data_IF_555451698250
#
_entry.id   IF_555451698250
#
_cell.length_a   1.000
_cell.length_b   1.000
_cell.length_c   1.000
_cell.angle_alpha   90.00
_cell.angle_beta   90.00
_cell.angle_gamma   90.00
#
_symmetry.space_group_name_H-M   'P 1'
#
loop_
_entity.id
_entity.type
_entity.pdbx_description
1 polymer ?
#
# COMPACT_ATOMS: atom_id res chain seq x y z
N UNK A 1 10.63 -13.56 15.58
CA UNK A 1 10.52 -12.79 14.48
C UNK A 1 9.24 -12.97 14.16
N UNK A 2 7.85 -12.15 14.59
CA UNK A 2 5.94 -11.88 13.79
C UNK A 2 7.00 -11.35 12.44
N UNK A 3 6.65 -12.17 11.39
CA UNK A 3 6.19 -11.49 10.23
C UNK A 3 4.35 -11.15 9.94
N UNK A 4 4.10 -10.10 9.67
CA UNK A 4 3.36 -9.60 9.44
C UNK A 4 2.24 -10.54 8.05
N UNK A 5 1.47 -10.98 8.56
CA UNK A 5 0.06 -11.47 7.83
C UNK A 5 -0.05 -11.17 6.49
N UNK A 6 0.71 -12.49 5.69
CA UNK A 6 0.20 -12.23 3.61
C UNK A 6 -1.16 -12.46 3.69
N UNK A 7 -1.95 -11.73 3.83
CA UNK A 7 -3.24 -12.29 3.98
C UNK A 7 -4.15 -11.47 2.77
N UNK A 8 -3.00 -10.03 2.08
CA UNK A 8 -3.85 -9.48 1.30
C UNK A 8 -4.12 -8.18 1.76
N UNK A 9 -4.40 -8.03 3.43
CA UNK A 9 -4.56 -6.93 4.50
C UNK A 9 -3.60 -6.47 4.86
N UNK A 10 -3.51 -5.08 5.37
CA UNK A 10 -3.09 -4.33 6.20
C UNK A 10 -3.06 -4.69 7.91
N UNK A 11 -1.83 -5.09 7.91
CA UNK A 11 -2.02 -5.70 9.75
C UNK A 11 -2.23 -4.51 10.73
N UNK A 12 -1.92 -3.18 10.06
CA UNK A 12 -2.28 -2.04 11.40
C UNK A 12 -2.65 -0.46 10.08
N UNK A 13 -3.79 -0.31 10.68
CA UNK A 13 -4.62 1.06 9.92
C UNK A 13 -4.65 1.88 11.27
N UNK A 14 -4.06 3.37 10.26
CA UNK A 14 -4.38 4.73 11.46
C UNK A 14 -5.18 5.29 10.64
N UNK A 15 -5.74 6.26 11.90
CA UNK A 15 -7.02 7.56 11.35
C UNK A 15 -6.65 8.53 12.45
N UNK A 16 -7.39 9.95 11.61
CA UNK A 16 -7.51 10.71 10.36
C UNK A 16 -5.87 11.45 10.57
N UNK A 17 -5.55 11.69 11.82
CA UNK A 17 -4.82 12.55 12.39
C UNK A 17 -3.23 12.06 12.25
N UNK A 18 -2.38 13.00 12.24
CA UNK A 18 -1.09 12.91 12.05
C UNK A 18 -0.71 13.86 13.67
N UNK A 19 0.26 13.59 14.54
CA UNK A 19 0.08 14.73 16.02
C UNK A 19 1.12 15.34 15.11
N UNK A 20 0.98 16.74 15.12
CA UNK A 20 1.82 17.53 14.62
C UNK A 20 1.63 18.74 15.57
N UNK A 21 2.92 19.32 15.63
CA UNK A 21 2.78 20.55 16.38
C UNK A 21 4.42 21.42 16.16
N UNK A 22 4.28 22.03 14.32
CA UNK A 22 4.91 22.81 13.76
C UNK A 22 6.21 21.63 13.14
N UNK A 23 5.88 20.27 13.55
CA UNK A 23 6.45 19.39 13.05
C UNK A 23 5.80 18.01 13.12
N UNK A 24 6.13 16.77 12.41
CA UNK A 24 5.44 15.33 12.65
C UNK A 24 5.87 14.77 13.95
N UNK A 25 4.97 14.45 14.83
CA UNK A 25 5.81 13.69 16.13
C UNK A 25 6.47 12.59 15.59
N UNK A 26 7.57 12.11 16.10
CA UNK A 26 8.41 10.93 15.88
C UNK A 26 7.30 9.48 16.45
N UNK A 27 7.63 8.54 15.95
CA UNK A 27 7.26 7.31 16.45
C UNK A 27 6.00 7.34 15.70
N UNK A 28 4.72 7.89 15.53
CA UNK A 28 3.92 7.83 14.90
C UNK A 28 3.85 7.01 13.43
N UNK A 29 4.90 6.33 12.81
CA UNK A 29 5.06 5.18 12.09
C UNK A 29 6.09 4.28 12.15
N UNK A 30 6.63 3.05 11.59
CA UNK A 30 7.50 2.00 11.85
C UNK A 30 8.88 2.80 11.79
N UNK A 31 9.61 3.73 11.48
CA UNK A 31 10.55 4.29 11.32
C UNK A 31 11.91 3.23 11.36
N UNK A 32 12.52 2.76 12.34
CA UNK A 32 13.22 1.63 11.73
C UNK A 32 13.07 0.32 11.66
N UNK A 33 11.84 0.39 11.75
CA UNK A 33 11.39 -0.95 11.23
C UNK A 33 11.06 -1.20 9.98
N UNK A 34 11.20 0.21 9.20
CA UNK A 34 10.85 0.50 7.62
C UNK A 34 9.92 0.28 7.33
N UNK A 35 9.05 0.48 5.91
CA UNK A 35 7.99 1.19 5.53
C UNK A 35 7.27 -0.02 5.36
N UNK A 36 7.54 -1.16 5.00
CA UNK A 36 6.83 -2.30 5.02
C UNK A 36 5.92 -2.48 6.75
N UNK A 37 6.55 -2.37 7.39
CA UNK A 37 5.58 -2.13 8.74
C UNK A 37 4.93 -0.55 8.82
N UNK A 38 4.69 0.06 8.29
CA UNK A 38 4.09 1.53 8.25
C UNK A 38 2.73 1.24 8.15
N UNK A 39 1.62 1.76 9.14
CA UNK A 39 0.10 1.70 8.70
C UNK A 39 -0.27 1.90 7.29
N UNK A 40 -1.29 1.40 7.22
CA UNK A 40 -1.80 2.28 6.62
C UNK A 40 -2.74 3.53 7.36
N UNK A 41 -2.30 4.38 6.45
CA UNK A 41 -2.96 5.77 7.26
C UNK A 41 -4.06 6.26 6.54
N UNK A 42 -4.87 6.21 6.78
CA UNK A 42 -6.19 6.98 5.69
C UNK A 42 -6.96 8.26 6.91
N UNK A 43 -6.30 9.43 5.89
CA UNK A 43 -6.55 10.74 6.16
C UNK A 43 -8.29 11.17 6.17
N UNK A 44 -9.05 10.38 5.44
CA UNK A 44 -10.35 10.64 5.38
C UNK A 44 -11.11 10.71 6.68
N UNK A 45 -12.30 10.58 7.09
CA UNK A 45 -12.99 10.92 7.84
C UNK A 45 -13.63 9.00 7.88
N UNK A 46 -13.76 8.13 8.59
CA UNK A 46 -14.68 6.98 8.59
C UNK A 46 -15.61 7.19 8.62
N UNK A 47 -16.14 8.48 9.47
CA UNK A 47 -17.58 8.57 9.68
C UNK A 47 -18.62 9.46 8.78
N UNK A 48 -17.71 9.79 7.67
CA UNK A 48 -18.26 10.44 6.36
C UNK A 48 -19.35 9.50 6.07
N UNK A 49 -20.33 10.18 5.46
CA UNK A 49 -21.84 9.30 4.96
C UNK A 49 -20.90 8.87 3.40
N UNK A 50 -20.07 9.74 2.82
CA UNK A 50 -19.33 9.24 1.46
C UNK A 50 -17.91 8.75 1.63
N UNK A 51 -17.56 8.07 2.73
CA UNK A 51 -16.22 7.65 3.10
C UNK A 51 -15.81 6.77 2.49
N UNK A 52 -15.56 7.22 1.18
CA UNK A 52 -14.19 6.45 0.19
C UNK A 52 -12.80 6.14 0.28
N UNK A 53 -12.11 5.12 -0.27
CA UNK A 53 -10.23 5.32 0.24
C UNK A 53 -10.15 5.01 -2.01
N UNK A 54 -10.06 6.10 -2.65
CA UNK A 54 -9.87 6.27 -4.21
C UNK A 54 -8.44 5.38 -4.29
N UNK A 55 -7.69 6.32 -3.59
CA UNK A 55 -6.11 5.42 -3.22
C UNK A 55 -6.11 3.69 -3.46
N UNK A 56 -7.16 2.47 -2.62
CA UNK A 56 -7.35 1.46 -2.87
C UNK A 56 -8.40 0.98 -4.07
N UNK A 57 -8.98 1.85 -5.24
CA UNK A 57 -9.74 1.50 -6.30
C UNK A 57 -9.28 1.39 -7.28
N UNK A 58 -9.00 0.96 -8.39
CA UNK A 58 -8.64 0.74 -9.68
C UNK A 58 -9.31 2.47 -10.81
N UNK A 59 -8.23 3.23 -11.38
CA UNK A 59 -8.82 4.05 -11.94
C UNK A 59 -9.69 4.14 -13.21
N UNK A 60 -10.42 4.66 -13.07
CA UNK A 60 -11.79 4.10 -14.35
C UNK A 60 -10.92 3.76 -15.53
N UNK A 61 -11.56 2.60 -16.24
CA UNK A 61 -11.06 2.78 -17.46
C UNK A 61 -9.76 1.65 -17.56
N UNK A 62 -9.14 1.10 -16.09
CA UNK A 62 -7.92 0.65 -15.98
C UNK A 62 -8.77 -1.15 -15.07
N UNK A 63 -9.03 -1.97 -16.13
CA UNK A 63 -9.46 -3.27 -15.99
C UNK A 63 -8.31 -3.91 -14.83
N UNK A 64 -9.20 -4.79 -13.94
CA UNK A 64 -7.74 -5.51 -12.85
C UNK A 64 -6.93 -6.56 -14.06
N UNK A 65 -7.11 -7.01 -15.24
CA UNK A 65 -7.06 -7.78 -15.76
C UNK A 65 -5.40 -6.62 -17.03
N UNK A 66 -6.03 -5.57 -17.07
CA UNK A 66 -4.99 -4.23 -17.86
C UNK A 66 -4.01 -4.16 -16.75
N UNK A 67 -4.22 -4.17 -15.26
CA UNK A 67 -3.21 -4.06 -14.50
C UNK A 67 -2.80 -5.01 -14.40
N UNK A 68 -3.05 -5.99 -14.25
CA UNK A 68 -1.58 -7.60 -14.00
C UNK A 68 -0.88 -7.86 -15.48
N UNK A 69 -1.37 -7.46 -16.45
CA UNK A 69 -0.54 -7.08 -17.71
C UNK A 69 0.43 -6.11 -17.69
N UNK A 70 0.55 -5.25 -16.77
CA UNK A 70 1.67 -4.15 -16.64
C UNK A 70 2.43 -4.17 -15.54
N UNK A 71 1.64 -5.49 -14.59
CA UNK A 71 2.43 -5.85 -13.56
C UNK A 71 3.70 -6.44 -13.96
N UNK A 72 3.62 -7.48 -15.04
CA UNK A 72 4.17 -8.80 -15.54
C UNK A 72 5.08 -7.94 -16.42
N UNK A 73 4.90 -6.95 -17.31
CA UNK A 73 5.52 -6.35 -17.68
C UNK A 73 6.33 -6.16 -17.44
N UNK A 74 6.05 -4.97 -16.33
CA UNK A 74 7.10 -4.04 -15.19
C UNK A 74 8.15 -5.29 -14.06
N UNK A 75 7.29 -6.56 -13.99
CA UNK A 75 8.46 -7.37 -13.53
C UNK A 75 9.32 -7.49 -14.60
N UNK A 76 9.11 -7.85 -16.10
CA UNK A 76 9.74 -8.65 -16.49
C UNK A 76 11.40 -6.78 -16.79
N UNK A 77 10.98 -6.19 -16.81
CA UNK A 77 11.91 -4.60 -17.16
C UNK A 77 12.57 -4.71 -15.62
N UNK A 78 11.92 -4.92 -14.49
CA UNK A 78 13.23 -4.65 -13.20
C UNK A 78 13.77 -6.21 -13.32
N UNK A 79 13.49 -7.39 -13.62
CA UNK A 79 14.15 -8.04 -13.61
C UNK A 79 15.80 -7.76 -14.92
N UNK A 80 14.98 -7.13 -15.85
CA UNK A 80 16.74 -6.72 -16.54
C UNK A 80 17.34 -5.84 -15.98
N UNK A 81 16.47 -4.75 -15.38
CA UNK A 81 17.13 -3.84 -14.82
C UNK A 81 18.18 -4.21 -13.48
N UNK A 82 17.81 -5.34 -12.40
CA UNK A 82 18.32 -6.07 -11.82
C UNK A 82 20.07 -6.12 -11.82
N UNK A 83 20.07 -6.60 -13.44
CA UNK A 83 21.94 -6.26 -13.57
C UNK A 83 22.33 -5.51 -13.45
N UNK A 84 22.00 -4.12 -13.46
CA UNK A 84 22.87 -2.97 -13.48
C UNK A 84 22.49 -1.98 -12.37
N UNK A 85 22.22 -2.10 -11.19
CA UNK A 85 22.58 -1.81 -9.78
C UNK A 85 21.38 -2.45 -8.82
N UNK A 86 21.61 -2.95 -7.91
CA UNK A 86 20.77 -3.07 -6.58
C UNK A 86 20.89 -2.03 -5.15
N UNK A 87 20.83 -1.36 -5.06
CA UNK A 87 20.69 -0.15 -4.03
C UNK A 87 19.91 -0.85 -2.77
N UNK A 88 20.12 -0.65 -1.51
CA UNK A 88 18.73 -0.71 -0.43
C UNK A 88 17.54 -0.37 -0.92
N UNK A 89 17.64 1.28 -1.14
CA UNK A 89 16.49 1.90 -1.55
C UNK A 89 15.47 1.51 -2.63
N UNK A 90 15.67 1.01 -3.73
CA UNK A 90 15.20 0.30 -4.72
C UNK A 90 14.78 -0.75 -4.02
N UNK A 91 14.71 -1.67 -3.63
CA UNK A 91 14.27 -2.83 -2.62
C UNK A 91 13.52 -1.85 -2.15
N UNK A 92 13.26 -1.36 -1.18
CA UNK A 92 12.06 -0.61 -0.10
C UNK A 92 10.91 -0.38 -0.70
N UNK A 93 10.90 0.38 -2.24
CA UNK A 93 10.25 0.41 -2.99
C UNK A 93 9.36 -0.75 -3.70
N UNK A 94 9.87 -1.82 -4.13
CA UNK A 94 9.58 -3.05 -4.61
C UNK A 94 8.71 -3.43 -3.58
N UNK A 95 8.86 -3.62 -2.77
CA UNK A 95 8.18 -4.27 -1.57
C UNK A 95 7.17 -3.42 -1.32
N UNK A 96 6.89 -1.89 -1.15
CA UNK A 96 5.87 -0.98 -0.59
C UNK A 96 4.48 -1.60 -2.26
N UNK A 97 5.29 -1.48 -3.39
CA UNK A 97 4.27 -1.38 -4.75
C UNK A 97 4.00 -3.19 -4.61
N UNK A 98 4.24 -3.83 -4.52
CA UNK A 98 3.90 -5.04 -4.36
C UNK A 98 2.64 -5.43 -3.29
N UNK A 99 3.01 -4.96 -1.68
CA UNK A 99 1.66 -4.84 -1.15
C UNK A 99 0.76 -4.18 -1.09
N UNK A 100 0.82 -2.74 -2.32
CA UNK A 100 -0.36 -2.37 -2.47
C UNK A 100 -0.84 -3.25 -3.77
N UNK A 101 -0.56 -3.65 -4.69
CA UNK A 101 -0.84 -4.26 -5.83
C UNK A 101 -1.69 -5.32 -5.01
N UNK A 102 -1.48 -6.30 -4.22
CA UNK A 102 -2.01 -7.13 -3.37
C UNK A 102 -3.18 -6.97 -2.30
N UNK A 103 -2.84 -5.68 -2.19
CA UNK A 103 -4.06 -4.61 -1.27
C UNK A 103 -5.54 -4.92 -2.48
N UNK A 104 -5.05 -4.02 -3.62
CA UNK A 104 -6.08 -3.51 -4.51
C UNK A 104 -6.08 -4.93 -5.46
N UNK A 105 -5.83 -5.89 -5.50
CA UNK A 105 -6.35 -7.15 -6.23
C UNK A 105 -7.12 -8.37 -4.92
N UNK A 106 -7.07 -8.09 -3.89
CA UNK A 106 -7.84 -8.93 -3.06
C UNK A 106 -9.42 -9.08 -2.59
N UNK A 107 -9.83 -10.01 -2.71
CA UNK A 107 -11.44 -9.62 -3.00
C UNK A 107 -11.89 -9.42 -1.38
N UNK A 108 -10.98 -9.91 0.13
CA UNK A 108 -11.41 -9.33 1.30
C UNK A 108 -11.15 -7.78 1.55
N UNK A 109 -9.91 -7.47 0.91
CA UNK A 109 -10.09 -5.68 0.91
C UNK A 109 -11.24 -5.09 0.14
N UNK A 110 -11.85 -5.58 -0.86
CA UNK A 110 -12.66 -4.54 -2.06
C UNK A 110 -14.09 -4.96 -1.03
N UNK A 111 -13.65 -6.16 -0.22
CA UNK A 111 -15.44 -6.50 0.25
C UNK A 111 -15.66 -5.40 1.66
N UNK A 112 -14.47 -5.67 2.19
CA UNK A 112 -14.51 -4.69 3.72
C UNK A 112 -14.62 -3.58 3.79
N UNK A 113 -14.17 -2.49 1.90
CA UNK A 113 -14.28 -1.16 2.07
C UNK A 113 -15.55 -1.41 1.14
N UNK A 114 -15.97 -2.46 0.58
CA UNK A 114 -17.89 -1.90 -0.19
C UNK A 114 -19.31 -1.27 0.95
N UNK A 115 -18.86 -0.39 1.19
CA UNK A 115 -19.59 0.22 2.34
C UNK A 115 -20.84 0.29 1.58
N UNK A 116 -21.76 -0.46 1.25
CA UNK A 116 -23.70 -0.21 1.53
C UNK A 116 -24.22 -0.12 2.52
#
# INVERSE_FOLDING_TARGET
HVAPADTGMPTFVSFPHRIADGSTVPGQGASFLGRGHDPLFVPNDPNAADFELPQLSLPSGVSASRLDDRRELQKLINRQAKGLDQTAAARGLDAYYEKAISMLNSRQVRQAFNLS
#
